data_IF_199601591798
#
_entry.id   IF_199601591798
#
_cell.length_a   1.000
_cell.length_b   1.000
_cell.length_c   1.000
_cell.angle_alpha   90.00
_cell.angle_beta   90.00
_cell.angle_gamma   90.00
#
_symmetry.space_group_name_H-M   'P 1'
#
loop_
_entity.id
_entity.type
_entity.pdbx_description
1 polymer ?
#
# COMPACT_ATOMS: atom_id res chain seq x y z
N UNK A 1 -39.75 -0.15 7.78
CA UNK A 1 -38.16 -0.47 8.19
C UNK A 1 -37.54 -1.78 7.88
N UNK A 2 -38.44 -2.87 8.19
CA UNK A 2 -37.59 -4.18 8.03
C UNK A 2 -36.98 -4.52 6.49
N UNK A 3 -38.31 -4.53 5.29
CA UNK A 3 -38.36 -4.43 3.99
C UNK A 3 -37.19 -3.66 3.04
N UNK A 4 -37.45 -2.47 3.99
CA UNK A 4 -36.04 -1.23 3.36
C UNK A 4 -34.49 -1.95 4.11
N UNK A 5 -34.67 -2.58 5.02
CA UNK A 5 -33.19 -3.32 5.53
C UNK A 5 -32.79 -4.15 4.58
N UNK A 6 -33.98 -5.02 4.23
CA UNK A 6 -33.70 -6.28 3.11
C UNK A 6 -33.51 -5.71 1.82
N UNK A 7 -33.60 -5.16 1.15
CA UNK A 7 -33.49 -4.54 0.14
C UNK A 7 -31.71 -3.83 -0.37
N UNK A 8 -31.17 -3.15 1.09
CA UNK A 8 -30.26 -2.51 1.10
C UNK A 8 -29.04 -3.89 1.53
N UNK A 9 -28.88 -5.00 1.92
CA UNK A 9 -27.92 -6.35 2.47
C UNK A 9 -26.91 -6.19 1.02
N UNK A 10 -27.70 -6.46 -0.36
CA UNK A 10 -27.85 -7.09 -1.64
C UNK A 10 -26.87 -5.69 -2.56
N UNK A 11 -27.56 -4.55 -1.94
CA UNK A 11 -26.31 -2.88 -2.36
C UNK A 11 -24.88 -2.94 -1.68
N UNK A 12 -25.01 -3.39 -0.44
CA UNK A 12 -23.86 -3.42 0.56
C UNK A 12 -23.08 -4.48 0.24
N UNK A 13 -23.26 -6.04 -0.09
CA UNK A 13 -22.60 -7.08 -0.68
C UNK A 13 -22.13 -7.31 -2.09
N UNK A 14 -22.68 -6.27 -3.05
CA UNK A 14 -21.89 -5.45 -3.89
C UNK A 14 -20.84 -4.44 -3.90
N UNK A 15 -21.72 -3.52 -3.22
CA UNK A 15 -19.97 -2.20 -2.93
C UNK A 15 -20.38 -2.28 -1.47
N UNK A 16 -19.29 -2.77 -0.65
CA UNK A 16 -19.41 -2.81 0.71
C UNK A 16 -18.79 -1.56 0.81
N UNK A 17 -18.25 -0.58 0.19
CA UNK A 17 -17.83 1.09 0.49
C UNK A 17 -18.98 2.25 0.04
N UNK A 18 -20.40 1.81 -0.09
CA UNK A 18 -21.17 2.71 -0.47
C UNK A 18 -21.82 2.77 0.71
N UNK A 19 -21.44 4.01 1.61
CA UNK A 19 -21.45 4.76 2.49
C UNK A 19 -22.84 5.51 2.51
N UNK A 20 -24.18 5.80 1.49
CA UNK A 20 -25.22 5.86 1.39
C UNK A 20 -26.13 4.76 1.95
N UNK A 21 -26.17 3.63 0.98
CA UNK A 21 -26.94 2.42 1.52
C UNK A 21 -26.06 2.23 2.83
N UNK A 22 -24.86 2.10 3.58
CA UNK A 22 -24.19 1.58 4.63
C UNK A 22 -25.20 2.74 6.31
N UNK A 23 -25.38 3.91 5.47
CA UNK A 23 -26.18 4.98 6.34
C UNK A 23 -27.92 5.05 6.62
N UNK A 24 -28.40 4.59 5.34
CA UNK A 24 -29.82 4.29 5.39
C UNK A 24 -29.94 2.54 5.90
N UNK A 25 -28.96 1.97 5.74
CA UNK A 25 -29.27 0.60 6.81
C UNK A 25 -29.13 0.98 8.36
N UNK A 26 -28.23 1.66 8.57
CA UNK A 26 -27.97 2.46 10.01
C UNK A 26 -29.23 2.91 10.26
N UNK A 27 -30.10 3.94 9.60
CA UNK A 27 -31.12 4.18 10.06
C UNK A 27 -32.30 3.21 10.30
N UNK A 28 -32.51 1.92 9.21
CA UNK A 28 -33.09 1.35 9.69
C UNK A 28 -32.90 0.27 10.80
N UNK A 29 -31.96 -0.03 11.10
CA UNK A 29 -31.71 -1.04 12.04
C UNK A 29 -31.93 -0.60 13.46
N UNK A 30 -31.73 0.85 13.75
CA UNK A 30 -31.66 2.17 14.89
C UNK A 30 -33.03 1.87 14.72
N UNK A 31 -34.10 2.05 14.06
CA UNK A 31 -35.48 1.85 13.92
C UNK A 31 -36.42 1.17 14.37
N UNK A 32 -35.77 0.32 14.31
CA UNK A 32 -36.30 -1.56 15.04
C UNK A 32 -35.55 -1.95 15.92
N UNK A 33 -34.56 -0.48 17.04
CA UNK A 33 -34.10 -1.04 18.05
C UNK A 33 -32.89 -1.97 18.04
N UNK A 34 -31.99 -2.06 16.77
CA UNK A 34 -30.95 -2.65 16.70
C UNK A 34 -29.48 -1.75 16.51
N UNK A 35 -29.66 -1.36 17.99
CA UNK A 35 -28.68 -0.33 17.86
C UNK A 35 -27.47 -0.75 17.68
N UNK A 36 -26.47 -1.60 18.39
CA UNK A 36 -25.10 -2.38 18.24
C UNK A 36 -24.83 -2.35 16.70
N UNK A 37 -25.98 -3.08 15.69
CA UNK A 37 -25.61 -3.22 14.16
C UNK A 37 -25.73 -1.82 13.87
N UNK A 38 -26.80 -0.67 14.24
CA UNK A 38 -26.83 -0.04 13.18
C UNK A 38 -25.49 1.55 13.66
N UNK A 39 -24.78 1.01 14.53
CA UNK A 39 -23.97 2.03 15.03
C UNK A 39 -22.67 1.31 14.18
N UNK A 40 -22.24 -0.12 14.41
CA UNK A 40 -21.27 -0.42 12.89
C UNK A 40 -21.52 -0.21 11.88
N UNK A 41 -22.22 0.45 11.39
CA UNK A 41 -22.96 0.98 9.69
C UNK A 41 -22.38 2.08 10.13
N UNK A 42 -22.96 3.22 10.80
CA UNK A 42 -22.26 4.57 11.56
C UNK A 42 -20.64 4.33 11.61
N UNK A 43 -20.56 4.12 11.93
CA UNK A 43 -19.02 4.19 12.61
C UNK A 43 -18.07 3.96 11.27
N UNK A 44 -18.38 2.71 9.99
CA UNK A 44 -17.95 2.48 8.78
C UNK A 44 -18.08 3.93 7.90
N UNK A 45 -19.26 4.27 7.92
CA UNK A 45 -19.64 5.53 6.92
C UNK A 45 -18.58 6.71 7.74
N UNK A 46 -18.23 6.85 9.27
CA UNK A 46 -17.61 7.78 9.11
C UNK A 46 -16.05 7.65 9.11
N UNK A 47 -15.85 6.40 9.23
CA UNK A 47 -14.44 6.12 9.16
C UNK A 47 -13.91 6.38 7.11
N UNK A 48 -14.75 6.00 6.60
CA UNK A 48 -15.18 6.21 5.00
C UNK A 48 -14.39 7.78 5.19
N UNK A 49 -15.48 8.86 5.58
CA UNK A 49 -15.23 10.22 5.16
C UNK A 49 -14.12 10.75 5.84
N UNK A 50 -13.57 9.95 7.05
CA UNK A 50 -12.13 10.91 7.66
C UNK A 50 -11.16 10.44 6.40
N UNK A 51 -10.65 9.07 6.28
CA UNK A 51 -9.76 8.77 5.01
C UNK A 51 -10.02 9.11 4.16
N UNK A 52 -10.99 9.46 3.20
CA UNK A 52 -11.54 10.15 2.08
C UNK A 52 -10.83 11.75 2.26
N UNK A 53 -10.95 12.17 3.44
CA UNK A 53 -10.59 13.60 3.81
C UNK A 53 -9.09 13.74 3.58
N UNK A 54 -8.75 13.15 4.57
CA UNK A 54 -6.99 13.06 4.78
C UNK A 54 -6.45 12.60 3.08
N UNK A 55 -6.97 11.48 2.81
CA UNK A 55 -6.30 10.96 1.60
C UNK A 55 -6.78 12.53 0.24
N UNK A 56 -7.34 13.00 0.61
CA UNK A 56 -7.34 14.29 -0.67
C UNK A 56 -6.59 15.92 -0.42
N UNK A 57 -6.24 15.91 1.44
CA UNK A 57 -5.51 16.99 1.60
C UNK A 57 -4.14 16.17 1.65
N UNK A 58 -3.47 14.97 1.82
CA UNK A 58 -2.53 14.59 1.27
C UNK A 58 -2.29 14.74 -0.54
N UNK A 59 -3.19 14.45 -1.07
CA UNK A 59 -3.69 14.72 -1.99
C UNK A 59 -3.08 16.15 -3.11
N UNK A 60 -2.95 17.19 -2.31
CA UNK A 60 -3.46 18.78 -1.91
C UNK A 60 -2.02 19.17 -1.81
N UNK A 61 -0.99 18.51 -1.14
CA UNK A 61 0.30 18.52 -0.14
C UNK A 61 1.44 18.06 -0.95
N UNK A 62 1.22 17.08 -2.07
CA UNK A 62 2.58 15.88 -2.35
C UNK A 62 3.00 16.85 -3.21
N UNK A 63 4.28 16.50 -3.32
CA UNK A 63 5.42 16.76 -4.65
C UNK A 63 5.35 16.00 -5.33
N UNK A 64 5.76 16.36 -6.55
CA UNK A 64 6.61 15.70 -7.86
C UNK A 64 7.47 14.77 -7.26
N UNK A 65 7.94 13.89 -7.77
CA UNK A 65 9.41 13.18 -8.16
C UNK A 65 9.38 11.72 -7.21
N UNK A 66 10.33 11.26 -6.73
CA UNK A 66 10.61 9.99 -5.97
C UNK A 66 10.01 9.99 -4.54
N UNK A 67 10.58 10.72 -3.91
CA UNK A 67 10.63 11.21 -2.48
C UNK A 67 8.93 11.65 -2.40
N UNK A 68 8.11 11.46 -3.29
CA UNK A 68 6.50 11.42 -3.40
C UNK A 68 5.79 10.34 -3.06
N UNK A 69 6.47 8.86 -3.30
CA UNK A 69 6.52 7.20 -3.90
C UNK A 69 5.20 7.09 -2.61
N UNK A 70 5.77 7.33 -1.22
CA UNK A 70 5.16 6.43 -0.73
C UNK A 70 3.51 7.19 -0.30
N UNK A 71 3.79 8.29 -0.26
CA UNK A 71 2.48 9.37 -0.12
C UNK A 71 1.38 9.09 -0.76
N UNK A 72 1.63 8.52 -2.12
CA UNK A 72 0.88 8.22 -3.73
C UNK A 72 0.18 6.38 -3.19
N UNK A 73 1.19 5.86 -2.60
CA UNK A 73 0.62 4.44 -1.94
C UNK A 73 -0.10 4.59 -0.80
N UNK A 74 0.06 5.59 0.26
CA UNK A 74 -0.95 6.25 1.23
C UNK A 74 -2.26 6.17 0.27
N UNK A 75 -2.37 7.41 -0.31
CA UNK A 75 -3.14 7.87 -0.82
C UNK A 75 -4.31 6.65 -1.52
N UNK A 76 -3.52 5.86 -2.39
CA UNK A 76 -4.04 4.96 -3.42
C UNK A 76 -4.67 3.23 -2.19
N UNK A 77 -3.98 3.82 -0.84
CA UNK A 77 -4.61 2.17 0.31
C UNK A 77 -5.91 3.37 0.56
N UNK A 78 -5.71 4.22 0.72
CA UNK A 78 -7.35 4.95 1.81
C UNK A 78 -7.93 4.36 0.44
N UNK A 79 -7.82 4.80 -1.04
CA UNK A 79 -9.18 4.89 -1.88
C UNK A 79 -9.29 3.46 -2.39
N UNK A 80 -8.63 2.80 -1.94
CA UNK A 80 -8.84 1.28 -2.18
C UNK A 80 -9.48 0.24 -1.15
N UNK A 81 -9.36 0.92 -0.11
CA UNK A 81 -9.99 0.65 1.10
C UNK A 81 -11.49 1.18 1.23
N UNK A 82 -11.34 2.41 1.12
CA UNK A 82 -12.38 3.04 1.88
C UNK A 82 -13.42 4.14 0.47
N UNK A 83 -12.68 4.09 -1.05
CA UNK A 83 -13.28 5.08 -1.69
C UNK A 83 -13.05 4.21 -3.20
N UNK A 84 -13.17 4.89 -4.09
CA UNK A 84 -13.08 3.78 -5.48
C UNK A 84 -11.83 3.44 -5.43
N UNK A 85 -11.78 2.42 -6.51
CA UNK A 85 -10.75 1.90 -7.15
C UNK A 85 -9.98 2.14 -8.28
N UNK A 86 -10.54 3.19 -8.95
CA UNK A 86 -10.19 3.85 -9.57
C UNK A 86 -9.55 4.89 -9.55
N UNK A 87 -9.24 5.52 -8.79
CA UNK A 87 -8.68 6.62 -7.77
C UNK A 87 -7.31 5.84 -7.05
N UNK A 88 -7.52 5.14 -6.60
CA UNK A 88 -6.58 4.02 -6.20
C UNK A 88 -5.46 3.06 -7.09
N UNK A 89 -6.23 3.27 -8.46
CA UNK A 89 -5.06 2.69 -9.56
C UNK A 89 -4.72 3.78 -10.28
N UNK A 90 -5.24 5.02 -9.99
CA UNK A 90 -4.27 6.48 -10.43
C UNK A 90 -3.20 6.78 -9.76
N UNK A 91 -3.29 6.64 -8.36
CA UNK A 91 -2.42 6.74 -7.65
C UNK A 91 -1.15 5.98 -7.64
N UNK A 92 -1.72 4.86 -7.77
CA UNK A 92 -0.68 3.58 -7.41
C UNK A 92 0.10 3.49 -8.65
N UNK A 93 -0.60 3.36 -10.03
CA UNK A 93 0.26 3.73 -11.22
C UNK A 93 0.86 4.82 -11.19
N UNK A 94 1.01 6.12 -10.96
CA UNK A 94 1.55 7.01 -10.72
C UNK A 94 2.93 6.70 -9.67
N UNK A 95 2.35 6.22 -8.28
CA UNK A 95 3.88 5.62 -7.88
C UNK A 95 4.75 4.73 -8.54
N UNK A 96 4.25 3.95 -10.01
CA UNK A 96 4.65 2.70 -9.95
C UNK A 96 5.62 3.69 -11.51
N UNK A 97 5.16 4.59 -11.87
CA UNK A 97 5.85 5.65 -13.25
C UNK A 97 7.20 6.10 -12.46
N UNK A 98 7.00 6.58 -11.18
CA UNK A 98 7.90 7.34 -10.76
C UNK A 98 9.34 6.17 -10.59
N UNK A 99 9.24 4.88 -10.05
CA UNK A 99 9.84 4.36 -9.74
C UNK A 99 9.54 3.05 -10.01
N UNK A 100 9.40 2.07 -11.35
CA UNK A 100 9.11 0.52 -11.09
C UNK A 100 9.86 -0.20 -10.70
N UNK A 101 11.06 -0.09 -9.40
CA UNK A 101 11.34 -1.11 -9.31
C UNK A 101 11.51 -0.76 -7.24
N UNK A 102 10.45 0.19 -6.95
CA UNK A 102 10.56 -0.17 -5.88
C UNK A 102 9.25 -0.60 -5.08
N UNK A 103 10.08 -1.09 -3.81
CA UNK A 103 9.73 -2.71 -3.75
C UNK A 103 8.29 -2.46 -3.08
N UNK A 104 8.05 -0.90 -2.18
CA UNK A 104 6.51 -1.14 -1.82
C UNK A 104 5.18 -1.26 -2.66
N UNK A 105 6.00 -0.24 -4.04
CA UNK A 105 5.05 -0.03 -5.40
C UNK A 105 4.51 -1.35 -5.92
N UNK A 106 5.33 -2.36 -5.89
CA UNK A 106 5.28 -3.65 -6.31
C UNK A 106 4.78 -4.76 -5.54
N UNK A 107 4.61 -4.98 -4.44
CA UNK A 107 3.79 -5.44 -3.62
C UNK A 107 2.63 -4.98 -3.28
N UNK A 108 2.04 -3.78 -3.77
CA UNK A 108 1.02 -3.34 -3.80
C UNK A 108 0.44 -3.94 -4.72
N UNK A 109 0.81 -3.56 -5.71
CA UNK A 109 0.47 -4.10 -7.12
C UNK A 109 -0.04 -6.14 -7.21
N UNK A 110 0.77 -6.65 -6.39
CA UNK A 110 0.46 -7.81 -6.26
C UNK A 110 -0.50 -8.31 -5.30
N UNK A 111 -0.70 -7.74 -3.86
CA UNK A 111 -1.66 -7.43 -3.16
C UNK A 111 -2.50 -7.27 -3.95
N UNK A 112 -3.43 -6.31 -4.63
CA UNK A 112 -4.10 -5.70 -5.91
C UNK A 112 -4.38 -6.66 -6.50
N UNK A 113 -3.45 -7.25 -7.31
CA UNK A 113 -4.01 -8.29 -8.36
C UNK A 113 -4.43 -9.84 -7.34
N UNK A 114 -4.03 -9.95 -6.28
CA UNK A 114 -4.12 -11.14 -5.69
C UNK A 114 -5.86 -11.52 -4.90
N UNK A 115 -6.05 -10.21 -4.75
CA UNK A 115 -7.69 -10.58 -4.30
C UNK A 115 -8.20 -9.96 -5.57
N UNK A 116 -8.06 -9.77 -6.28
CA UNK A 116 -8.83 -9.40 -7.98
C UNK A 116 -9.28 -10.20 -8.61
N UNK A 117 -8.03 -11.27 -8.51
CA UNK A 117 -7.99 -12.69 -9.27
C UNK A 117 -9.34 -13.35 -9.13
N UNK A 118 -9.73 -13.44 -7.80
CA UNK A 118 -10.77 -14.07 -7.32
C UNK A 118 -11.65 -13.99 -8.15
N UNK A 119 -12.29 -12.45 -8.20
CA UNK A 119 -13.22 -12.23 -8.82
C UNK A 119 -12.87 -12.18 -10.71
N UNK A 120 -11.75 -11.86 -11.34
CA UNK A 120 -11.94 -12.40 -12.88
C UNK A 120 -10.46 -13.20 -12.84
N UNK A 121 -10.24 -14.63 -12.94
CA UNK A 121 -9.25 -15.11 -13.71
C UNK A 121 -8.17 -14.37 -14.29
N UNK A 122 -9.23 -14.05 -15.20
CA UNK A 122 -8.23 -13.49 -16.35
C UNK A 122 -6.66 -12.49 -15.88
N UNK A 123 -6.88 -12.14 -14.71
CA UNK A 123 -5.99 -11.05 -14.66
C UNK A 123 -4.96 -12.19 -13.75
N UNK A 124 -4.80 -13.31 -13.63
CA UNK A 124 -3.67 -13.98 -13.50
C UNK A 124 -2.49 -13.92 -13.82
N UNK A 125 -2.28 -13.30 -15.07
CA UNK A 125 -0.57 -12.69 -15.79
C UNK A 125 -0.35 -11.94 -15.18
N UNK A 126 -1.19 -10.65 -14.61
CA UNK A 126 -0.42 -9.59 -14.04
C UNK A 126 -0.21 -10.34 -12.42
N UNK A 127 -0.45 -10.94 -12.08
CA UNK A 127 -0.38 -10.89 -10.61
C UNK A 127 0.91 -12.32 -10.62
N UNK A 128 0.76 -12.84 -11.68
CA UNK A 128 2.41 -13.61 -11.91
C UNK A 128 3.73 -12.44 -12.55
N UNK A 129 2.87 -11.75 -12.89
CA UNK A 129 3.97 -10.60 -13.19
C UNK A 129 4.85 -9.90 -12.68
N UNK A 130 3.90 -9.35 -11.36
CA UNK A 130 4.13 -8.61 -9.86
C UNK A 130 4.68 -9.46 -9.29
N UNK A 131 4.48 -10.88 -9.00
CA UNK A 131 4.99 -11.27 -8.35
C UNK A 131 6.60 -11.57 -8.55
N UNK A 132 6.89 -11.89 -10.02
CA UNK A 132 8.16 -11.88 -10.64
C UNK A 132 9.06 -10.71 -10.20
N UNK A 133 8.42 -9.43 -10.40
CA UNK A 133 9.09 -8.23 -10.03
C UNK A 133 9.22 -8.18 -8.74
N UNK A 134 8.68 -8.20 -8.19
CA UNK A 134 8.63 -8.05 -6.55
C UNK A 134 10.21 -9.15 -5.94
N UNK A 135 9.96 -10.25 -6.65
CA UNK A 135 10.78 -11.25 -6.39
C UNK A 135 12.61 -10.85 -6.92
N UNK A 136 12.46 -10.42 -7.65
CA UNK A 136 13.57 -9.42 -8.43
C UNK A 136 14.15 -8.65 -7.98
N UNK A 137 13.13 -6.98 -7.10
CA UNK A 137 13.38 -6.21 -6.47
C UNK A 137 13.78 -6.86 -5.27
N UNK A 138 13.27 -7.52 -4.12
CA UNK A 138 14.04 -8.36 -3.24
C UNK A 138 15.47 -8.85 -3.52
N UNK A 139 15.73 -9.54 -4.40
CA UNK A 139 16.75 -10.30 -4.65
C UNK A 139 17.97 -9.44 -4.94
N UNK A 140 17.71 -8.44 -5.79
CA UNK A 140 19.03 -6.69 -6.37
C UNK A 140 18.63 -6.25 -4.24
N UNK A 141 18.09 -5.67 -3.67
CA UNK A 141 17.70 -5.28 -2.44
C UNK A 141 19.58 -6.15 -1.90
N UNK A 142 19.04 -7.20 -1.93
CA UNK A 142 19.95 -8.11 -0.55
C UNK A 142 20.91 -8.31 -1.12
N UNK A 143 21.36 -8.63 -2.56
CA UNK A 143 22.82 -8.34 -2.91
C UNK A 143 23.44 -6.75 -2.51
N UNK A 144 22.81 -5.70 -3.33
CA UNK A 144 23.53 -4.63 -2.46
C UNK A 144 23.12 -4.13 -0.96
N UNK A 145 22.74 -4.80 0.15
CA UNK A 145 23.37 -5.02 1.66
C UNK A 145 24.40 -5.64 1.15
N UNK A 146 24.59 -6.65 0.95
CA UNK A 146 25.88 -7.82 0.90
C UNK A 146 26.95 -7.50 0.43
N UNK A 147 27.36 -6.04 -0.67
CA UNK A 147 28.11 -5.64 -1.29
C UNK A 147 28.37 -4.01 -0.18
N UNK A 148 28.17 -3.79 0.25
CA UNK A 148 28.34 -3.08 1.31
C UNK A 148 29.10 -3.41 2.32
N UNK A 149 29.48 -4.53 2.66
CA UNK A 149 30.32 -5.35 3.58
C UNK A 149 31.60 -5.97 3.39
N UNK A 150 32.47 -5.19 2.16
CA UNK A 150 33.24 -5.62 1.76
C UNK A 150 34.55 -5.27 3.09
N UNK A 151 35.49 -6.18 3.59
CA UNK A 151 36.24 -5.83 4.70
C UNK A 151 37.25 -4.77 4.35
N UNK A 152 37.74 -3.78 4.94
CA UNK A 152 38.77 -2.78 4.82
C UNK A 152 40.35 -3.44 4.80
N UNK A 153 40.58 -3.56 3.54
CA UNK A 153 41.94 -4.30 3.73
C UNK A 153 43.03 -3.67 4.85
N UNK A 154 43.36 -4.70 5.76
CA UNK A 154 44.27 -4.20 6.50
C UNK A 154 45.33 -3.34 6.69
N UNK A 155 45.06 -1.48 7.18
CA UNK A 155 46.21 -1.26 6.90
C UNK A 155 47.58 -1.73 7.52
N UNK A 156 48.66 -2.21 6.38
CA UNK A 156 50.07 -2.66 7.20
C UNK A 156 51.08 -1.59 7.61
N UNK A 157 50.77 -1.45 8.66
CA UNK A 157 51.77 -0.13 9.39
C UNK A 157 53.15 -1.08 9.33
N UNK A 158 53.80 -1.25 8.31
CA UNK A 158 55.15 -1.54 9.01
C UNK A 158 55.76 -0.09 9.33
N UNK A 159 56.23 1.07 10.41
CA UNK A 159 56.84 1.15 11.06
C UNK A 159 58.23 0.38 10.99
N UNK A 160 59.31 1.03 10.22
CA UNK A 160 60.47 0.34 9.94
C UNK A 160 61.49 1.25 11.44
N UNK A 161 61.05 0.57 12.23
CA UNK A 161 62.28 0.72 13.34
C UNK A 161 63.22 -0.53 12.74
N UNK A 162 64.32 -0.24 12.50
CA UNK A 162 65.12 -1.42 13.12
C UNK A 162 66.45 -0.26 12.42
N UNK A 163 67.30 0.00 14.12
CA UNK A 163 68.87 0.75 14.19
C UNK A 163 70.06 -0.24 14.05
N UNK A 164 71.01 0.16 13.81
CA UNK A 164 72.47 0.21 13.95
C UNK A 164 72.97 -0.73 12.91
N UNK A 165 74.14 0.26 13.02
CA UNK A 165 75.98 -0.57 12.70
C UNK A 165 76.22 -1.55 11.52
N UNK A 166 77.26 -1.31 10.77
CA UNK A 166 78.67 -1.16 11.11
C UNK A 166 79.44 -0.73 9.97
N UNK A 167 80.90 0.09 10.54
CA UNK A 167 81.91 -0.14 9.67
C UNK A 167 82.07 0.50 8.10
N UNK A 168 83.24 1.84 7.87
CA UNK A 168 84.22 1.44 7.54
C UNK A 168 84.60 3.04 7.55
#
# INVERSE_FOLDING_TARGET
PEEGISTLEPVIEKDPRNTDARHMMAIGLRSIGKLNEAQEHFDFVEQVKENLADANELAQKITSGKDSIDTRLAIAEKFWTYGSEQEAMIWMRSAYQLDPLYLPTLEFMQRYYQVKVKDDPALQKQLDRFSNEVAKAKSHIQQESQSVIEPIPPVNNNTSDANSTESN
#
